data_IF_840962508787
#
_entry.id   IF_840962508787
#
_cell.length_a   1.000
_cell.length_b   1.000
_cell.length_c   1.000
_cell.angle_alpha   90.00
_cell.angle_beta   90.00
_cell.angle_gamma   90.00
#
_symmetry.space_group_name_H-M   'P 1'
#
loop_
_entity.id
_entity.type
_entity.pdbx_description
1 polymer ?
#
# COMPACT_ATOMS: atom_id res chain seq x y z
N UNK A 1 -16.44 -20.87 10.10
CA UNK A 1 -15.41 -21.55 9.53
C UNK A 1 -14.11 -20.62 10.24
N UNK A 2 -12.91 -21.68 10.79
CA UNK A 2 -12.11 -21.11 11.56
C UNK A 2 -10.88 -20.43 10.96
N UNK A 3 -10.06 -19.66 11.56
CA UNK A 3 -9.14 -19.11 11.05
C UNK A 3 -8.05 -19.89 10.19
N UNK A 4 -7.83 -20.93 10.65
CA UNK A 4 -7.10 -21.46 9.96
C UNK A 4 -7.62 -22.30 8.39
N UNK A 5 -8.94 -22.65 8.26
CA UNK A 5 -9.35 -23.17 7.24
C UNK A 5 -9.37 -21.75 5.83
N UNK A 6 -9.21 -20.70 6.22
CA UNK A 6 -9.22 -19.40 5.17
C UNK A 6 -7.74 -19.31 5.18
N UNK A 7 -7.32 -19.13 5.88
CA UNK A 7 -5.61 -19.26 5.49
C UNK A 7 -5.21 -20.62 4.49
N UNK A 8 -5.59 -21.76 4.69
CA UNK A 8 -4.86 -23.26 3.95
C UNK A 8 -5.80 -22.98 2.75
N UNK A 9 -6.84 -22.53 2.55
CA UNK A 9 -7.70 -22.08 1.40
C UNK A 9 -6.81 -20.86 0.35
N UNK A 10 -6.33 -20.07 0.95
CA UNK A 10 -5.86 -18.72 0.35
C UNK A 10 -4.14 -19.13 -0.23
N UNK A 11 -3.85 -20.01 1.04
CA UNK A 11 -2.43 -20.55 0.07
C UNK A 11 -2.59 -21.65 -1.12
N UNK A 12 -3.44 -22.36 -1.01
CA UNK A 12 -3.94 -23.34 -2.33
C UNK A 12 -4.57 -22.47 -3.13
N UNK A 13 -4.65 -20.96 -2.71
CA UNK A 13 -5.40 -20.47 -4.27
C UNK A 13 -3.66 -19.80 -4.86
N UNK A 14 -2.80 -19.25 -3.99
CA UNK A 14 -1.59 -19.00 -4.58
C UNK A 14 -1.08 -19.73 -5.47
N UNK A 15 -0.95 -20.83 -4.75
CA UNK A 15 -0.41 -21.95 -5.36
C UNK A 15 -0.42 -22.53 -6.45
N UNK A 16 -1.94 -22.93 -6.58
CA UNK A 16 -2.64 -23.48 -7.71
C UNK A 16 -2.33 -22.83 -8.50
N UNK A 17 -3.49 -21.24 -8.45
CA UNK A 17 -3.76 -20.55 -9.57
C UNK A 17 -2.85 -19.25 -9.62
N UNK A 18 -1.43 -19.62 -8.97
CA UNK A 18 -0.83 -18.46 -9.11
C UNK A 18 -1.37 -17.22 -8.88
N UNK A 19 -2.56 -16.71 -7.42
CA UNK A 19 -2.73 -15.43 -7.58
C UNK A 19 -2.01 -14.34 -7.03
N UNK A 20 -1.52 -13.57 -7.78
CA UNK A 20 -0.41 -12.43 -7.46
C UNK A 20 -0.74 -11.24 -6.57
N UNK A 21 -2.06 -11.46 -6.50
CA UNK A 21 -2.54 -10.22 -6.27
C UNK A 21 -3.51 -10.52 -5.35
N UNK A 22 -3.64 -10.14 -4.08
CA UNK A 22 -4.99 -9.68 -3.20
C UNK A 22 -5.39 -8.90 -2.74
N UNK A 23 -6.50 -8.23 -2.39
CA UNK A 23 -7.63 -7.21 -1.65
C UNK A 23 -8.06 -7.75 -0.76
N UNK A 24 -7.61 -8.02 0.62
CA UNK A 24 -8.75 -8.25 1.49
C UNK A 24 -9.42 -6.82 2.20
N UNK A 25 -10.80 -6.98 1.97
CA UNK A 25 -11.94 -5.85 3.34
C UNK A 25 -12.20 -6.92 3.98
N UNK A 26 -12.32 -6.07 5.36
CA UNK A 26 -12.33 -6.58 6.59
C UNK A 26 -13.56 -5.90 6.47
N UNK A 27 -14.93 -6.47 6.86
CA UNK A 27 -16.22 -5.67 7.04
C UNK A 27 -16.89 -6.79 8.10
N UNK A 28 -16.69 -4.83 9.19
CA UNK A 28 -17.08 -5.09 10.47
C UNK A 28 -18.91 -5.53 10.89
N UNK A 29 -18.93 -7.07 10.98
CA UNK A 29 -20.22 -7.35 11.93
C UNK A 29 -20.10 -6.23 12.82
N UNK A 30 -21.39 -5.66 12.69
CA UNK A 30 -21.83 -4.56 14.15
C UNK A 30 -22.09 -5.19 15.61
N UNK A 31 -21.76 -6.44 15.24
CA UNK A 31 -21.78 -7.19 16.68
C UNK A 31 -21.40 -8.37 16.95
N UNK A 32 -19.90 -8.39 16.73
CA UNK A 32 -18.93 -9.20 17.39
C UNK A 32 -17.45 -8.49 18.37
N UNK A 33 -17.96 -8.31 19.48
CA UNK A 33 -16.43 -7.68 20.73
C UNK A 33 -15.43 -8.57 20.35
N UNK A 34 -15.45 -9.66 19.61
CA UNK A 34 -14.50 -10.80 19.15
C UNK A 34 -14.34 -10.98 18.10
N UNK A 35 -13.00 -10.23 17.14
CA UNK A 35 -12.14 -10.29 16.54
C UNK A 35 -11.70 -8.88 15.44
N UNK A 36 -10.90 -8.19 16.25
CA UNK A 36 -10.51 -7.02 15.34
C UNK A 36 -8.79 -7.18 15.04
N UNK A 37 -9.02 -7.38 13.67
CA UNK A 37 -7.53 -8.06 13.82
C UNK A 37 -6.77 -6.86 12.93
N UNK A 38 -6.00 -5.84 13.31
CA UNK A 38 -5.20 -4.68 13.20
C UNK A 38 -3.90 -4.40 13.01
N UNK A 39 -3.12 -4.59 12.24
CA UNK A 39 -1.74 -5.02 12.63
C UNK A 39 -1.03 -3.40 12.69
N UNK A 40 -0.41 -3.27 13.60
CA UNK A 40 -0.32 -1.82 14.70
C UNK A 40 -0.66 -1.55 15.51
N UNK A 41 -0.52 -0.92 16.27
CA UNK A 41 -1.10 -0.14 17.24
C UNK A 41 -1.56 1.16 16.59
N UNK A 42 -0.63 1.69 15.86
CA UNK A 42 -0.66 3.42 15.14
C UNK A 42 -1.51 2.91 14.03
N UNK A 43 -2.35 2.12 13.55
CA UNK A 43 -2.94 1.79 12.69
C UNK A 43 -5.05 1.85 13.04
N UNK A 44 -5.00 2.44 14.05
CA UNK A 44 -6.25 2.35 15.02
C UNK A 44 -6.06 3.79 16.05
N UNK A 45 -7.13 4.75 16.14
CA UNK A 45 -7.43 5.14 16.74
C UNK A 45 -9.13 5.10 17.51
N UNK A 46 -8.96 5.93 18.44
CA UNK A 46 -10.31 5.77 19.72
C UNK A 46 -10.55 3.96 19.82
N UNK A 47 -9.90 3.08 19.78
CA UNK A 47 -10.47 1.84 19.91
C UNK A 47 -9.65 0.68 20.42
N UNK A 48 -10.05 0.22 21.21
CA UNK A 48 -8.94 -1.26 22.04
C UNK A 48 -8.16 -2.36 21.18
N UNK A 49 -7.03 -2.41 21.30
CA UNK A 49 -6.09 -3.40 20.45
C UNK A 49 -6.41 -4.77 20.86
N UNK A 50 -6.43 -5.41 19.93
CA UNK A 50 -6.59 -6.89 19.95
C UNK A 50 -5.14 -7.43 19.61
N UNK A 51 -4.10 -7.51 20.80
CA UNK A 51 -3.05 -7.83 20.10
C UNK A 51 -3.17 -9.56 19.89
N UNK A 52 -4.12 -10.30 20.14
CA UNK A 52 -3.88 -11.77 19.74
C UNK A 52 -4.59 -11.79 18.23
N UNK A 53 -5.26 -11.21 18.08
CA UNK A 53 -6.10 -11.04 16.63
C UNK A 53 -4.88 -10.33 15.65
N UNK A 54 -4.35 -9.16 16.14
CA UNK A 54 -3.14 -8.54 15.10
C UNK A 54 -2.10 -9.65 15.10
N UNK A 55 -1.59 -10.19 16.68
CA UNK A 55 -0.35 -11.22 15.82
C UNK A 55 -0.90 -12.61 14.48
N UNK A 56 -2.32 -13.28 14.88
CA UNK A 56 -2.56 -14.07 14.10
C UNK A 56 -2.78 -13.79 12.54
N UNK A 57 -3.38 -12.47 12.48
CA UNK A 57 -3.09 -11.84 11.28
C UNK A 57 -1.68 -11.99 10.39
N UNK A 58 -1.15 -10.94 11.32
CA UNK A 58 0.62 -10.75 11.04
C UNK A 58 1.47 -12.06 10.37
N UNK A 59 0.82 -13.04 11.22
CA UNK A 59 1.38 -14.53 10.86
C UNK A 59 0.75 -15.15 10.17
N UNK A 60 -0.75 -14.76 9.64
CA UNK A 60 -1.48 -15.30 8.12
C UNK A 60 -0.43 -14.16 6.92
N UNK A 61 -0.60 -13.12 7.18
CA UNK A 61 0.65 -12.28 5.94
C UNK A 61 1.94 -13.26 5.37
N UNK A 62 2.93 -13.20 6.92
CA UNK A 62 4.35 -13.50 6.51
C UNK A 62 4.51 -15.20 6.53
N UNK A 63 3.40 -15.82 6.43
CA UNK A 63 3.13 -17.11 6.08
C UNK A 63 2.46 -17.59 4.97
N UNK A 64 2.19 -16.64 4.24
CA UNK A 64 1.25 -16.61 2.50
C UNK A 64 2.86 -16.36 1.67
N UNK A 65 3.93 -15.55 2.43
CA UNK A 65 4.47 -14.99 1.76
C UNK A 65 3.99 -14.03 0.45
N UNK A 66 3.12 -12.81 1.46
CA UNK A 66 2.52 -11.88 1.15
C UNK A 66 3.15 -11.23 1.51
N UNK A 67 3.36 -9.66 0.91
CA UNK A 67 3.80 -8.04 1.49
C UNK A 67 3.07 -7.14 1.71
N UNK A 68 2.32 -6.26 2.85
CA UNK A 68 1.86 -5.33 2.80
C UNK A 68 1.81 -3.91 1.85
N UNK A 69 1.39 -3.73 0.68
CA UNK A 69 2.24 -2.35 0.27
C UNK A 69 1.92 -1.35 0.62
N UNK A 70 2.86 -0.55 0.64
CA UNK A 70 2.85 1.33 1.00
C UNK A 70 1.60 1.33 1.01
N UNK A 71 0.55 2.49 2.10
CA UNK A 71 -0.13 3.26 1.54
C UNK A 71 0.19 5.13 1.89
N UNK A 72 0.26 5.08 0.97
CA UNK A 72 0.44 6.59 1.21
C UNK A 72 -0.88 7.67 0.76
N UNK A 73 -0.92 9.10 0.89
CA UNK A 73 -2.01 9.60 1.50
C UNK A 73 -2.47 9.87 3.00
N UNK A 74 -4.06 8.96 2.96
CA UNK A 74 -4.33 8.50 4.46
C UNK A 74 -4.28 7.82 5.20
N UNK A 75 -3.72 7.86 6.27
CA UNK A 75 -3.36 6.20 7.23
C UNK A 75 -4.54 5.79 7.60
N UNK A 76 -5.83 5.87 7.42
CA UNK A 76 -7.05 5.51 8.01
C UNK A 76 -7.96 5.17 6.38
N UNK A 77 -8.23 3.77 6.48
CA UNK A 77 -8.97 3.23 5.32
C UNK A 77 -10.48 3.30 5.95
N UNK A 78 -10.80 3.47 7.30
CA UNK A 78 -12.50 3.51 7.98
C UNK A 78 -12.30 4.72 8.59
N UNK A 79 -13.37 5.14 9.29
CA UNK A 79 -13.71 6.06 10.11
C UNK A 79 -15.11 6.08 10.91
N UNK A 80 -15.50 6.11 11.99
CA UNK A 80 -16.70 6.44 12.61
C UNK A 80 -17.09 7.76 11.84
N UNK A 81 -18.76 7.64 11.75
CA UNK A 81 -19.20 8.72 11.21
C UNK A 81 -18.91 10.01 12.35
N UNK A 82 -18.78 10.09 13.43
CA UNK A 82 -18.81 11.01 14.66
C UNK A 82 -17.22 11.16 14.47
N UNK A 83 -16.20 10.59 13.94
CA UNK A 83 -14.48 10.70 13.91
C UNK A 83 -14.54 9.92 15.00
N UNK A 84 -14.46 9.41 16.22
CA UNK A 84 -14.52 9.12 17.19
C UNK A 84 -13.63 7.52 17.10
N UNK A 85 -13.91 6.99 15.84
CA UNK A 85 -12.88 6.31 16.16
C UNK A 85 -12.39 5.86 14.51
N UNK A 86 -10.58 5.27 14.38
CA UNK A 86 -10.14 5.62 13.00
C UNK A 86 -9.35 3.93 13.07
N UNK A 87 -9.43 3.31 11.57
CA UNK A 87 -8.62 2.51 11.53
C UNK A 87 -8.06 2.25 10.24
N UNK A 88 -7.65 1.59 9.80
CA UNK A 88 -6.74 0.92 8.46
C UNK A 88 -7.08 -0.48 8.39
N UNK A 89 -8.55 -0.81 7.81
CA UNK A 89 -8.82 -2.11 7.35
C UNK A 89 -8.70 -2.53 6.06
N UNK A 90 -8.59 -2.03 5.14
CA UNK A 90 -8.14 -1.78 3.87
C UNK A 90 -7.06 -2.08 3.06
N UNK A 91 -6.40 -2.95 2.24
CA UNK A 91 -5.19 -3.18 2.09
C UNK A 91 -4.53 -3.84 1.32
N UNK A 92 -3.79 -3.97 -0.04
CA UNK A 92 -3.14 -4.74 -1.14
C UNK A 92 -2.29 -5.32 -0.59
N UNK A 93 -2.65 -7.13 -0.58
CA UNK A 93 -1.69 -7.57 -0.76
C UNK A 93 -0.94 -8.50 -1.24
N UNK A 94 0.64 -8.52 -1.92
CA UNK A 94 1.04 -8.98 -3.01
C UNK A 94 2.51 -9.47 -2.28
N UNK A 95 2.68 -10.78 -3.55
CA UNK A 95 3.62 -11.97 -3.51
C UNK A 95 5.06 -10.94 -3.74
N UNK A 96 6.40 -11.25 -2.80
CA UNK A 96 7.86 -10.96 -3.60
C UNK A 96 7.48 -10.84 -4.20
N UNK A 97 7.35 -11.88 -5.70
CA UNK A 97 7.92 -12.18 -7.00
C UNK A 97 7.10 -11.00 -7.93
N UNK A 98 5.45 -10.67 -7.63
CA UNK A 98 5.08 -9.35 -8.06
C UNK A 98 5.84 -7.94 -7.92
N UNK A 99 6.34 -8.01 -6.80
CA UNK A 99 6.94 -6.40 -6.01
C UNK A 99 8.31 -6.51 -7.09
N UNK A 100 8.61 -7.77 -7.76
CA UNK A 100 10.02 -7.31 -7.68
C UNK A 100 9.71 -7.26 -9.11
N UNK A 101 8.80 -7.80 -10.15
CA UNK A 101 8.47 -7.47 -11.44
C UNK A 101 7.77 -5.94 -11.46
N UNK A 102 7.37 -5.55 -10.20
CA UNK A 102 7.00 -3.86 -10.31
C UNK A 102 7.54 -2.67 -8.81
N UNK A 103 8.92 -2.83 -8.93
CA UNK A 103 9.07 -2.26 -8.46
C UNK A 103 8.65 -1.15 -7.42
N UNK A 104 7.97 0.33 -8.42
CA UNK A 104 7.44 0.94 -8.26
C UNK A 104 5.65 0.90 -8.14
N UNK A 105 5.63 -0.21 -7.23
CA UNK A 105 4.22 0.06 -7.17
C UNK A 105 3.38 0.77 -5.80
N UNK A 106 2.42 1.18 -5.57
CA UNK A 106 2.28 1.97 -4.00
C UNK A 106 0.76 2.05 -4.28
N UNK A 107 -0.14 1.99 -3.05
CA UNK A 107 -1.01 2.45 -2.78
C UNK A 107 -1.71 3.70 -2.49
N UNK A 108 -2.37 4.56 -2.79
CA UNK A 108 -3.47 5.42 -1.97
C UNK A 108 -4.16 5.98 -1.88
N UNK A 109 -4.66 5.90 -0.45
CA UNK A 109 -5.74 6.35 0.27
C UNK A 109 -6.33 7.78 -0.20
N UNK A 110 -7.81 7.56 -1.17
CA UNK A 110 -8.06 8.74 -1.43
C UNK A 110 -9.33 9.68 -0.52
N UNK A 111 -9.78 10.52 -1.04
CA UNK A 111 -10.47 11.54 0.11
C UNK A 111 -12.20 10.79 0.81
N UNK A 112 -12.20 11.10 1.28
CA UNK A 112 -13.53 10.50 1.80
C UNK A 112 -14.85 10.88 1.37
N UNK A 113 -15.92 10.51 0.81
CA UNK A 113 -17.52 10.93 0.41
C UNK A 113 -18.57 10.56 1.53
N UNK A 114 -19.50 10.04 1.14
CA UNK A 114 -20.35 9.59 2.04
C UNK A 114 -20.18 8.42 2.58
N UNK A 115 -19.16 7.81 2.40
CA UNK A 115 -19.11 6.57 2.45
C UNK A 115 -18.15 6.31 4.19
N UNK A 116 -18.60 5.54 5.28
CA UNK A 116 -18.15 5.19 6.13
C UNK A 116 -16.31 5.08 5.58
N UNK A 117 -16.16 3.84 4.76
CA UNK A 117 -15.12 3.91 4.40
C UNK A 117 -14.31 4.78 2.91
N UNK A 118 -12.90 4.56 3.01
CA UNK A 118 -11.92 5.48 1.80
C UNK A 118 -12.12 4.46 0.65
N UNK A 119 -11.46 4.57 -0.49
CA UNK A 119 -11.03 3.68 -1.41
C UNK A 119 -10.17 3.75 -1.56
N UNK A 120 -9.07 2.87 -1.55
CA UNK A 120 -7.86 3.09 -1.74
C UNK A 120 -7.95 2.26 -3.36
N UNK A 121 -6.79 2.55 -3.84
CA UNK A 121 -6.21 2.43 -5.19
C UNK A 121 -4.83 1.99 -5.47
N UNK A 122 -4.75 0.79 -6.28
CA UNK A 122 -3.13 0.34 -6.18
C UNK A 122 -2.83 1.17 -7.77
N UNK A 123 -1.24 1.91 -7.43
CA UNK A 123 -1.19 2.58 -8.85
C UNK A 123 0.47 2.03 -8.69
N UNK A 124 1.22 2.09 -10.08
CA UNK A 124 2.27 2.28 -10.30
C UNK A 124 2.92 3.21 -10.57
N UNK A 125 3.46 4.21 -9.57
CA UNK A 125 4.28 5.11 -9.50
C UNK A 125 5.65 5.49 -10.96
N UNK A 126 4.81 5.88 -12.15
CA UNK A 126 5.98 6.14 -13.01
C UNK A 126 6.60 7.20 -12.76
N UNK A 127 8.01 6.96 -12.16
CA UNK A 127 8.66 8.24 -12.00
C UNK A 127 9.12 8.86 -13.34
N UNK A 128 8.38 9.09 -14.24
CA UNK A 128 8.96 10.46 -15.38
C UNK A 128 9.32 11.38 -14.54
N UNK A 129 10.63 11.70 -14.26
CA UNK A 129 10.89 12.57 -14.07
C UNK A 129 11.10 13.66 -15.04
N UNK A 130 10.75 13.88 -16.41
CA UNK A 130 10.97 14.29 -17.50
C UNK A 130 12.27 13.80 -18.33
N UNK A 131 12.47 14.25 -19.08
CA UNK A 131 13.88 14.61 -19.91
C UNK A 131 15.13 14.88 -19.01
N UNK A 132 16.19 14.88 -18.82
CA UNK A 132 17.09 15.24 -18.12
C UNK A 132 17.27 16.34 -18.43
N UNK A 133 17.08 17.47 -17.66
CA UNK A 133 16.90 19.10 -17.24
C UNK A 133 18.10 19.43 -17.89
N UNK A 134 18.97 19.98 -18.60
CA UNK A 134 19.79 20.88 -19.49
C UNK A 134 19.66 22.12 -18.59
N UNK A 135 21.13 21.67 -17.68
CA UNK A 135 21.20 23.44 -17.01
C UNK A 135 22.27 24.07 -18.00
N UNK A 136 22.26 25.33 -18.14
CA UNK A 136 23.04 26.15 -19.04
C UNK A 136 23.75 26.74 -17.76
N UNK A 137 25.12 26.99 -17.77
CA UNK A 137 25.69 27.70 -16.55
C UNK A 137 25.98 28.64 -17.54
N UNK A 138 26.17 30.16 -17.47
CA UNK A 138 26.74 31.33 -17.87
C UNK A 138 28.16 31.11 -17.98
N UNK A 139 29.00 30.49 -16.80
CA UNK A 139 30.44 30.45 -16.76
C UNK A 139 30.64 29.45 -18.22
N UNK A 140 29.83 28.44 -19.14
CA UNK A 140 30.31 27.93 -19.89
C UNK A 140 30.53 29.08 -20.94
N UNK A 141 29.98 30.30 -21.50
CA UNK A 141 30.35 31.29 -22.11
C UNK A 141 31.78 31.40 -22.18
N UNK A 142 32.51 31.84 -20.99
CA UNK A 142 33.84 32.21 -20.61
C UNK A 142 34.98 30.96 -21.20
N UNK A 143 34.32 29.63 -21.18
CA UNK A 143 34.97 27.95 -21.62
C UNK A 143 35.75 28.34 -22.93
N UNK A 144 37.38 28.35 -23.32
CA UNK A 144 37.55 28.38 -24.53
C UNK A 144 37.02 27.02 -25.32
N UNK A 145 36.85 27.61 -26.32
CA UNK A 145 36.28 26.44 -27.29
C UNK A 145 34.48 26.06 -27.29
N UNK A 146 33.97 26.44 -26.45
CA UNK A 146 32.70 26.92 -26.27
C UNK A 146 31.98 27.29 -27.69
N UNK A 147 32.32 28.41 -28.33
CA UNK A 147 32.02 28.61 -29.78
C UNK A 147 32.14 27.59 -30.50
N UNK A 148 33.06 27.39 -30.80
CA UNK A 148 33.40 25.96 -31.58
C UNK A 148 32.43 25.04 -31.67
N UNK A 149 32.24 24.71 -30.56
CA UNK A 149 31.43 23.47 -29.92
C UNK A 149 29.76 23.97 -30.19
N UNK A 150 29.12 25.23 -30.17
CA UNK A 150 28.12 25.66 -30.64
C UNK A 150 28.05 25.83 -32.22
N UNK A 151 28.88 25.89 -32.57
CA UNK A 151 29.20 26.43 -34.33
C UNK A 151 29.28 25.19 -35.05
N UNK A 152 29.39 23.81 -34.55
CA UNK A 152 29.22 22.67 -34.88
C UNK A 152 27.95 21.65 -35.07
N UNK A 153 27.35 22.08 -34.33
CA UNK A 153 26.35 21.25 -33.90
C UNK A 153 25.06 21.69 -34.95
#
# INVERSE_FOLDING_TARGET
LGSNAKKDWIRELISKHKVSFLSIQETKMESVSAMEVKFLLEERWGSVFNVHGANAFNSFISNSGLNDIQLEGYSFTWAHPLATKMSKLDRFLMSSGLLSSFPYISAICLDRHLSDHRLILLRKVISDFGPTSFHFYHSWLGLPGFDDLVTKS
#
